data_IF_477303959566
#
_entry.id   IF_477303959566
#
_cell.length_a   1.000
_cell.length_b   1.000
_cell.length_c   1.000
_cell.angle_alpha   90.00
_cell.angle_beta   90.00
_cell.angle_gamma   90.00
#
_symmetry.space_group_name_H-M   'P 1'
#
loop_
_entity.id
_entity.type
_entity.pdbx_description
1 polymer ?
#
# COMPACT_ATOMS: atom_id res chain seq x y z
N UNK A 1 -24.97 15.81 -6.06
CA UNK A 1 -23.69 15.65 -5.53
C UNK A 1 -24.41 15.55 -3.79
N UNK A 2 -24.22 14.24 -4.05
CA UNK A 2 -24.60 13.44 -2.62
C UNK A 2 -23.16 14.29 -1.36
N UNK A 3 -23.26 14.68 -0.08
CA UNK A 3 -22.24 15.14 0.75
C UNK A 3 -21.24 14.09 1.35
N UNK A 4 -20.39 13.34 1.05
CA UNK A 4 -19.51 12.40 1.74
C UNK A 4 -19.09 13.20 2.92
N UNK A 5 -19.72 11.98 3.95
CA UNK A 5 -19.56 12.68 5.55
C UNK A 5 -17.98 11.80 5.14
N UNK A 6 -16.72 12.53 5.81
CA UNK A 6 -15.64 12.26 5.51
C UNK A 6 -15.48 12.49 7.43
N UNK A 7 -15.17 11.19 8.45
CA UNK A 7 -15.03 10.96 9.55
C UNK A 7 -13.81 10.67 9.81
N UNK A 8 -12.43 11.09 10.57
CA UNK A 8 -10.92 10.60 10.14
C UNK A 8 -11.16 9.92 11.95
N UNK A 9 -11.01 8.73 11.76
CA UNK A 9 -11.15 7.68 13.04
C UNK A 9 -9.66 7.01 13.29
N UNK A 10 -8.37 7.95 14.03
CA UNK A 10 -7.52 7.22 14.12
C UNK A 10 -7.60 6.05 14.64
N UNK A 11 -8.05 4.88 14.31
CA UNK A 11 -7.43 3.38 14.80
C UNK A 11 -5.96 3.29 14.63
N UNK A 12 -5.68 2.50 15.74
CA UNK A 12 -3.98 2.24 15.20
C UNK A 12 -3.90 0.98 14.08
N UNK A 13 -3.69 1.30 13.44
CA UNK A 13 -3.40 0.86 12.05
C UNK A 13 -1.80 -0.13 12.56
N UNK A 14 -1.36 -1.44 11.87
CA UNK A 14 -0.14 -1.82 11.87
C UNK A 14 0.72 -0.88 11.31
N UNK A 15 1.82 -0.30 11.61
CA UNK A 15 2.44 0.23 10.88
C UNK A 15 3.86 -0.57 10.22
N UNK A 16 4.10 -1.04 8.92
CA UNK A 16 4.95 -1.28 8.51
C UNK A 16 6.02 -0.25 7.69
N UNK A 17 7.43 -0.72 8.08
CA UNK A 17 8.90 0.44 7.69
C UNK A 17 9.27 -0.28 7.43
N UNK A 18 10.11 0.04 5.88
CA UNK A 18 11.32 -0.40 5.15
C UNK A 18 12.22 0.62 4.98
N UNK A 19 13.46 0.06 4.64
CA UNK A 19 14.49 0.89 4.21
C UNK A 19 15.05 1.33 3.38
N UNK A 20 14.66 0.17 2.97
CA UNK A 20 14.89 -0.52 1.09
C UNK A 20 13.71 -0.30 0.42
N UNK A 21 14.46 0.35 -1.12
CA UNK A 21 13.19 -0.44 -1.82
C UNK A 21 12.49 -2.06 -1.84
N UNK A 22 11.72 -2.00 -1.89
CA UNK A 22 10.88 -3.44 -1.88
C UNK A 22 10.00 -3.61 -2.82
N UNK A 23 10.24 -4.73 -3.80
CA UNK A 23 9.13 -5.42 -5.06
C UNK A 23 8.48 -6.14 -4.29
N UNK A 24 7.66 -6.50 -3.99
CA UNK A 24 6.70 -8.13 -4.24
C UNK A 24 5.67 -8.00 -5.84
N UNK A 25 6.15 -9.05 -6.15
CA UNK A 25 5.41 -9.78 -7.32
C UNK A 25 4.07 -10.65 -7.01
N UNK A 26 3.28 -10.27 -8.24
CA UNK A 26 1.91 -11.07 -8.04
C UNK A 26 1.34 -11.49 -6.74
N UNK A 27 1.47 -10.20 -5.77
CA UNK A 27 0.62 -9.89 -4.87
C UNK A 27 -1.20 -9.92 -5.14
N UNK A 28 -1.88 -10.81 -4.62
CA UNK A 28 -3.01 -11.03 -4.14
C UNK A 28 -3.60 -10.80 -2.57
N UNK A 29 -4.79 -10.12 -2.56
CA UNK A 29 -5.50 -9.83 -1.26
C UNK A 29 -6.62 -10.48 -0.97
N UNK A 30 -6.54 -11.30 0.02
CA UNK A 30 -7.72 -11.67 -0.01
C UNK A 30 -9.57 -10.95 0.14
N UNK A 31 -8.98 -10.16 0.74
CA UNK A 31 -10.33 -9.06 1.26
C UNK A 31 -9.60 -7.05 0.61
N UNK A 32 -10.43 -6.87 0.24
CA UNK A 32 -10.40 -5.09 -0.13
C UNK A 32 -9.52 -4.48 1.22
N UNK A 33 -8.49 -3.12 0.26
CA UNK A 33 -8.02 -3.11 0.99
C UNK A 33 -8.04 -1.05 1.17
N UNK A 34 -7.74 -0.90 2.17
CA UNK A 34 -7.77 0.92 2.19
C UNK A 34 -6.32 1.37 3.28
N UNK A 35 -5.16 1.66 2.25
CA UNK A 35 -4.05 2.01 2.77
C UNK A 35 -3.61 4.01 2.36
N UNK A 36 -2.69 4.15 3.21
CA UNK A 36 -2.05 5.33 3.14
C UNK A 36 -0.53 5.14 3.21
N UNK A 37 -0.13 5.84 2.49
CA UNK A 37 1.29 5.72 2.38
C UNK A 37 1.93 6.95 3.46
N UNK A 38 2.58 6.73 4.67
CA UNK A 38 2.93 7.89 5.67
C UNK A 38 3.91 8.66 5.34
N UNK A 39 4.93 7.76 4.42
CA UNK A 39 6.17 8.05 4.22
C UNK A 39 6.82 7.74 3.14
N UNK A 40 7.55 8.28 2.04
CA UNK A 40 7.76 8.18 0.81
C UNK A 40 6.70 7.82 -0.27
N UNK A 41 7.09 6.83 -0.80
CA UNK A 41 6.01 6.77 -2.25
C UNK A 41 5.62 5.09 -2.60
N UNK A 42 4.29 4.55 -3.06
CA UNK A 42 4.32 3.12 -3.34
C UNK A 42 3.63 3.46 -4.94
N UNK A 43 4.33 2.26 -5.44
CA UNK A 43 3.89 2.02 -6.84
C UNK A 43 2.82 0.56 -6.75
N UNK A 44 1.59 0.58 -7.70
CA UNK A 44 1.19 -0.42 -7.93
C UNK A 44 0.79 -0.56 -9.30
N UNK A 45 0.76 -2.13 -9.93
CA UNK A 45 0.92 -1.81 -11.05
C UNK A 45 -0.13 -3.27 -11.02
N UNK A 46 -0.86 -2.98 -12.21
CA UNK A 46 -2.14 -4.11 -12.77
C UNK A 46 -1.99 -4.40 -14.21
N UNK A 47 -1.39 -5.09 -14.42
CA UNK A 47 -1.74 -5.90 -15.85
C UNK A 47 -0.75 -4.22 -15.98
N UNK A 48 -1.33 -3.23 -17.79
CA UNK A 48 -0.75 -2.16 -18.52
C UNK A 48 -0.64 -1.46 -17.31
N UNK A 49 -1.62 -0.83 -16.15
CA UNK A 49 -2.15 0.42 -15.42
C UNK A 49 -0.58 0.36 -14.37
N UNK A 50 -0.32 1.53 -14.24
CA UNK A 50 0.81 2.01 -12.99
C UNK A 50 -0.03 2.83 -12.24
N UNK A 51 -0.18 3.05 -11.43
CA UNK A 51 -0.58 3.79 -10.36
C UNK A 51 0.73 4.18 -9.03
N UNK A 52 1.32 5.42 -9.33
CA UNK A 52 2.18 6.31 -7.94
C UNK A 52 0.95 6.79 -6.73
N UNK A 53 1.34 5.98 -5.11
CA UNK A 53 0.37 6.80 -4.43
C UNK A 53 1.98 7.49 -3.68
N UNK A 54 1.38 9.03 -3.69
CA UNK A 54 2.02 9.75 -2.26
C UNK A 54 1.15 9.55 -1.27
N UNK A 55 2.01 10.38 -0.07
CA UNK A 55 1.31 10.75 1.30
C UNK A 55 -0.07 11.41 1.44
N UNK A 56 -0.10 12.10 0.49
CA UNK A 56 -1.26 13.07 -0.15
C UNK A 56 -2.66 11.96 -0.90
N UNK A 57 -2.31 10.83 -0.91
CA UNK A 57 -3.13 9.79 -1.66
C UNK A 57 -3.65 8.58 -0.69
N UNK A 58 -5.40 8.19 -0.69
CA UNK A 58 -5.25 7.10 -0.32
C UNK A 58 -5.71 6.21 -1.26
N UNK A 59 -5.00 4.96 -1.08
CA UNK A 59 -5.36 3.83 -2.11
C UNK A 59 -6.35 2.78 -1.40
N UNK A 60 -6.82 2.56 -2.93
CA UNK A 60 -7.95 1.25 -2.49
C UNK A 60 -6.98 0.06 -3.55
N UNK A 61 -6.90 -1.07 -2.72
CA UNK A 61 -6.69 -1.96 -3.82
C UNK A 61 -7.86 -3.13 -3.40
N UNK A 62 -8.15 -3.54 -4.55
CA UNK A 62 -9.13 -4.51 -4.99
C UNK A 62 -8.73 -6.32 -4.16
N UNK A 63 -9.80 -6.70 -3.70
CA UNK A 63 -9.28 -8.13 -3.40
C UNK A 63 -9.33 -9.21 -4.74
N UNK A 64 -8.62 -10.25 -4.73
CA UNK A 64 -8.72 -10.93 -5.65
C UNK A 64 -7.94 -10.53 -6.84
N UNK A 65 -7.48 -9.65 -7.24
CA UNK A 65 -6.51 -8.89 -8.22
C UNK A 65 -5.17 -9.64 -7.87
N UNK A 66 -4.62 -9.75 -9.15
CA UNK A 66 -3.05 -9.81 -9.34
C UNK A 66 -2.36 -8.38 -9.36
N UNK A 67 -1.38 -8.33 -8.60
CA UNK A 67 -1.05 -6.69 -8.59
C UNK A 67 0.67 -6.96 -8.55
N UNK A 68 1.65 -5.99 -8.84
CA UNK A 68 2.86 -5.95 -8.07
C UNK A 68 2.25 -4.47 -7.30
N UNK A 69 3.66 -5.03 -6.41
CA UNK A 69 3.52 -3.64 -5.14
C UNK A 69 5.34 -3.29 -5.20
N UNK A 70 5.29 -1.96 -5.29
CA UNK A 70 7.06 -1.48 -5.18
C UNK A 70 6.77 -0.19 -4.34
N UNK A 71 7.75 -0.51 -2.87
CA UNK A 71 7.77 0.38 -1.68
C UNK A 71 9.15 1.12 -1.88
N UNK A 72 8.98 2.61 -2.43
CA UNK A 72 10.01 3.44 -2.18
C UNK A 72 10.53 4.22 -1.30
N UNK A 73 11.12 3.76 -0.14
CA UNK A 73 11.46 4.94 0.99
C UNK A 73 12.04 6.60 -0.16
N UNK A 74 11.83 7.59 0.96
CA UNK A 74 12.11 8.47 0.97
C UNK A 74 13.46 8.95 2.05
N UNK A 75 14.25 9.60 1.38
CA UNK A 75 15.74 9.35 2.50
C UNK A 75 16.03 8.31 3.50
N UNK A 76 15.66 7.01 2.79
CA UNK A 76 16.06 5.77 3.38
C UNK A 76 15.14 5.16 4.28
N UNK A 77 13.95 6.22 3.94
CA UNK A 77 12.41 5.80 5.11
C UNK A 77 11.24 5.24 4.55
N UNK A 78 10.51 4.19 4.53
CA UNK A 78 9.08 4.36 3.95
C UNK A 78 8.20 3.83 5.11
N UNK A 79 7.33 4.14 5.53
CA UNK A 79 6.14 4.33 6.32
C UNK A 79 4.70 3.73 5.47
N UNK A 80 4.08 2.58 5.94
CA UNK A 80 2.40 2.71 5.81
C UNK A 80 1.58 2.24 6.64
N UNK A 81 0.10 2.78 6.66
CA UNK A 81 -0.42 2.40 7.62
C UNK A 81 -1.35 1.66 6.61
N UNK A 82 -1.44 0.55 7.58
CA UNK A 82 -2.88 -0.35 6.73
C UNK A 82 -4.60 -0.04 7.70
N UNK A 83 -5.24 0.26 6.70
CA UNK A 83 -6.65 0.43 7.31
C UNK A 83 -7.51 -0.68 6.90
N UNK A 84 -6.77 -1.87 7.43
CA UNK A 84 -7.89 -3.12 7.83
C UNK A 84 -7.76 -3.89 6.41
N UNK A 85 -6.67 -4.54 6.06
CA UNK A 85 -6.34 -5.25 4.72
C UNK A 85 -5.40 -6.32 5.21
N UNK A 86 -5.29 -7.36 5.17
CA UNK A 86 -4.62 -8.73 5.61
C UNK A 86 -3.76 -8.68 4.64
N UNK A 87 -2.57 -7.74 4.84
CA UNK A 87 -1.08 -8.08 4.28
C UNK A 87 -0.33 -9.30 4.68
N UNK A 88 -0.89 -10.10 5.17
CA UNK A 88 -0.67 -11.64 5.70
C UNK A 88 0.10 -11.87 4.36
N UNK A 89 1.44 -12.33 4.91
CA UNK A 89 2.26 -13.03 3.81
C UNK A 89 2.83 -12.32 2.48
N UNK A 90 3.47 -11.11 2.44
CA UNK A 90 4.47 -10.45 1.91
C UNK A 90 6.04 -11.31 2.35
N UNK A 91 6.03 -12.86 2.75
CA UNK A 91 7.52 -13.29 2.92
C UNK A 91 7.69 -13.57 1.95
N UNK A 92 7.69 -13.15 0.62
CA UNK A 92 8.95 -12.85 -0.53
C UNK A 92 9.21 -11.52 -1.27
N UNK A 93 10.06 -10.84 -0.63
CA UNK A 93 11.23 -9.97 -1.49
C UNK A 93 12.21 -10.76 -1.51
N UNK A 94 12.52 -10.79 -2.72
CA UNK A 94 13.83 -11.25 -3.60
C UNK A 94 15.03 -10.14 -3.18
N UNK A 95 15.69 -10.55 -3.02
CA UNK A 95 17.28 -9.80 -2.83
C UNK A 95 17.44 -9.36 -3.78
N UNK A 96 17.24 -7.79 -4.40
CA UNK A 96 18.25 -8.05 -5.48
C UNK A 96 18.99 -6.83 -5.25
#
# INVERSE_FOLDING_TARGET
>A
MESIHFQHNALTAAEITTRRLCRLHRVRLFSPALCRVKRGSKVIVQGESRVLATPQQLIVLPADVELEVINQPENGLFCFADARSAIADARAADEV
#
